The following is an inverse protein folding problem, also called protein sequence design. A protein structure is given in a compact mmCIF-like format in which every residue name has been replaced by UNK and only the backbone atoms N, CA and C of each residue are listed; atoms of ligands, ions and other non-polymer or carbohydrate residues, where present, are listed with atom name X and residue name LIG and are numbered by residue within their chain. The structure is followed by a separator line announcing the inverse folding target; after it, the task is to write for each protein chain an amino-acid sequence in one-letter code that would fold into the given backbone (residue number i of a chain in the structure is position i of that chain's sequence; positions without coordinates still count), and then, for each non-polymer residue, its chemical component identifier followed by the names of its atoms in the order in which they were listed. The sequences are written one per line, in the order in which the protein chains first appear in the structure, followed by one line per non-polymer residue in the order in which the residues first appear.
data_IF_811339141210
#
_entry.id   IF_811339141210
#
_cell.length_a   1.000
_cell.length_b   1.000
_cell.length_c   1.000
_cell.angle_alpha   90.00
_cell.angle_beta   90.00
_cell.angle_gamma   90.00
#
_symmetry.space_group_name_H-M   'P 1'
#
loop_
_entity.id
_entity.type
_entity.pdbx_description
1 polymer ?
#
# COMPACT_ATOMS: atom_id res chain seq x y z
N UNK A 1 -12.07 41.64 25.85
CA UNK A 1 -12.07 40.97 24.87
C UNK A 1 -13.32 40.04 24.47
N UNK A 2 -13.99 40.55 23.47
CA UNK A 2 -15.06 40.43 23.21
C UNK A 2 -15.07 38.26 22.61
N UNK A 3 -14.99 37.55 23.59
CA UNK A 3 -15.44 35.72 23.20
C UNK A 3 -16.71 35.69 22.29
N UNK A 4 -16.16 35.32 21.27
CA UNK A 4 -17.36 35.38 20.25
C UNK A 4 -17.89 33.54 20.55
N UNK A 5 -18.92 33.66 21.58
CA UNK A 5 -19.94 31.95 22.06
C UNK A 5 -20.00 32.21 20.38
N UNK A 6 -19.80 31.02 20.05
CA UNK A 6 -19.42 30.41 18.61
C UNK A 6 -20.75 29.35 18.92
N UNK A 7 -22.16 29.16 17.91
CA UNK A 7 -22.97 28.49 18.14
C UNK A 7 -22.35 26.94 18.01
N UNK A 8 -22.43 25.99 18.95
CA UNK A 8 -21.86 24.73 19.15
C UNK A 8 -22.80 23.88 17.65
N UNK A 9 -22.83 24.05 16.96
CA UNK A 9 -23.43 22.51 15.97
C UNK A 9 -22.88 21.15 16.62
N UNK A 10 -23.48 20.80 17.08
CA UNK A 10 -23.16 19.41 17.53
C UNK A 10 -22.90 18.45 16.50
N UNK A 11 -23.52 18.60 15.27
CA UNK A 11 -23.35 18.04 13.96
C UNK A 11 -21.95 18.18 13.20
N UNK A 12 -21.55 19.21 12.99
CA UNK A 12 -20.00 19.72 12.40
C UNK A 12 -18.76 19.04 13.91
N UNK A 13 -19.11 19.09 15.13
CA UNK A 13 -18.47 18.71 16.17
C UNK A 13 -18.40 17.15 15.65
N UNK A 14 -19.44 16.49 15.72
CA UNK A 14 -19.32 14.98 15.40
C UNK A 14 -18.62 14.70 14.65
N UNK A 15 -18.77 15.28 13.04
CA UNK A 15 -18.16 14.97 12.25
C UNK A 15 -16.82 15.26 12.18
N UNK A 16 -16.24 16.62 12.80
CA UNK A 16 -15.10 16.58 12.93
C UNK A 16 -14.35 15.89 14.27
N UNK A 17 -14.75 14.93 14.66
CA UNK A 17 -14.37 14.29 15.77
C UNK A 17 -14.43 12.17 14.88
N UNK A 18 -15.31 12.08 13.93
CA UNK A 18 -15.44 11.40 13.06
C UNK A 18 -13.91 11.11 12.11
N UNK A 19 -13.83 12.89 11.46
CA UNK A 19 -12.94 12.99 10.62
C UNK A 19 -11.08 12.76 11.53
N UNK A 20 -11.25 12.79 13.05
CA UNK A 20 -9.93 13.07 13.81
C UNK A 20 -9.69 11.45 13.88
N UNK A 21 -11.09 10.30 13.73
CA UNK A 21 -11.04 8.83 14.79
C UNK A 21 -10.18 8.26 13.12
N UNK A 22 -10.95 8.75 11.69
CA UNK A 22 -10.64 7.96 10.48
C UNK A 22 -8.81 8.44 10.76
N UNK A 23 -8.25 9.62 10.59
CA UNK A 23 -7.31 10.01 10.51
C UNK A 23 -6.45 8.86 11.18
N UNK A 24 -6.87 8.81 12.96
CA UNK A 24 -5.69 8.04 13.57
C UNK A 24 -6.08 6.42 12.98
N UNK A 25 -6.92 5.77 12.25
CA UNK A 25 -6.69 4.52 11.52
C UNK A 25 -5.57 4.63 10.41
N UNK A 26 -6.24 5.33 9.29
CA UNK A 26 -4.63 5.82 8.48
C UNK A 26 -3.44 5.90 8.97
N UNK A 27 -3.30 6.43 9.90
CA UNK A 27 -1.76 6.49 10.50
C UNK A 27 -1.69 5.33 11.41
N UNK A 28 -2.30 3.89 11.74
CA UNK A 28 -2.25 2.61 12.21
C UNK A 28 -2.09 2.14 11.25
N UNK A 29 -2.48 2.13 10.18
CA UNK A 29 -2.50 1.42 8.59
C UNK A 29 -1.16 1.73 7.86
N UNK A 30 -0.59 2.93 7.90
CA UNK A 30 0.57 3.85 7.24
C UNK A 30 1.91 2.98 8.37
N UNK A 31 1.70 2.65 9.35
CA UNK A 31 2.22 2.09 10.07
C UNK A 31 2.62 0.15 9.93
N UNK A 32 1.56 -0.44 9.70
CA UNK A 32 1.63 -1.76 8.98
C UNK A 32 2.35 -1.20 7.86
N UNK A 33 2.05 -0.73 6.60
CA UNK A 33 2.94 -0.51 5.65
C UNK A 33 3.82 -0.45 5.26
N UNK A 34 4.29 0.82 6.79
CA UNK A 34 6.41 0.62 6.72
C UNK A 34 6.42 -0.30 7.47
N UNK A 35 6.28 -1.42 8.28
CA UNK A 35 6.43 -2.48 8.92
C UNK A 35 6.87 -3.80 8.11
N UNK A 36 5.88 -3.78 6.54
CA UNK A 36 6.06 -4.52 4.95
C UNK A 36 7.05 -4.06 4.42
N UNK A 37 7.84 -2.81 4.44
CA UNK A 37 8.78 -2.01 4.34
C UNK A 37 8.43 -1.52 2.66
N UNK A 38 7.39 -1.09 2.81
CA UNK A 38 6.73 -0.81 1.54
C UNK A 38 6.59 0.79 1.82
N UNK A 39 7.17 1.70 0.36
CA UNK A 39 7.09 3.13 -0.15
C UNK A 39 6.18 3.64 0.60
N UNK A 40 6.19 4.43 1.78
CA UNK A 40 5.52 5.77 1.95
C UNK A 40 5.06 6.88 1.77
N UNK A 41 6.06 7.20 1.35
CA UNK A 41 6.55 8.95 1.63
C UNK A 41 5.48 9.31 0.78
N UNK A 42 4.45 9.65 0.25
CA UNK A 42 4.01 10.47 -0.78
C UNK A 42 2.39 10.55 0.42
N UNK A 43 2.20 9.45 1.14
CA UNK A 43 1.26 9.29 2.29
C UNK A 43 1.71 9.92 3.42
N UNK A 44 3.18 9.99 3.88
CA UNK A 44 3.94 10.67 4.80
C UNK A 44 3.95 12.57 4.37
N UNK A 45 4.20 12.59 3.71
CA UNK A 45 3.81 14.05 3.20
C UNK A 45 2.47 14.86 3.79
N UNK A 46 1.68 14.19 3.06
CA UNK A 46 0.38 14.21 3.08
C UNK A 46 -0.40 14.19 4.42
N UNK A 47 0.42 13.35 5.03
CA UNK A 47 0.12 13.42 7.02
C UNK A 47 0.23 14.49 7.71
N UNK A 48 1.48 15.59 7.49
CA UNK A 48 1.53 16.73 8.00
C UNK A 48 0.59 17.78 7.70
N UNK A 49 0.10 17.41 6.57
CA UNK A 49 -1.02 19.08 6.28
C UNK A 49 -2.48 18.12 7.12
N UNK A 50 -2.50 17.10 7.78
CA UNK A 50 -3.63 16.91 8.16
C UNK A 50 -4.18 17.61 9.53
N UNK A 51 -3.06 17.94 10.46
CA UNK A 51 -3.39 18.32 11.36
C UNK A 51 -3.52 19.95 11.62
N UNK A 52 -2.75 20.78 10.89
CA UNK A 52 -3.10 21.87 10.56
C UNK A 52 -4.42 22.58 9.89
N UNK A 53 -4.99 21.71 8.77
CA UNK A 53 -6.32 21.96 8.07
C UNK A 53 -7.27 21.70 9.20
N UNK A 54 -7.85 20.04 9.89
CA UNK A 54 -8.62 19.95 11.07
C UNK A 54 -8.47 21.12 12.48
N UNK A 55 -7.51 21.82 12.63
CA UNK A 55 -7.36 22.20 13.52
C UNK A 55 -7.98 23.54 12.92
N UNK A 56 -7.89 23.81 11.75
CA UNK A 56 -8.36 25.06 10.90
C UNK A 56 -9.86 25.16 11.11
N UNK A 57 -10.37 23.60 10.54
CA UNK A 57 -11.75 23.51 10.80
C UNK A 57 -12.54 23.14 12.08
N UNK A 58 -12.13 23.07 12.75
CA UNK A 58 -12.01 23.26 14.03
C UNK A 58 -12.67 24.72 14.87
N UNK A 59 -11.83 25.36 13.99
CA UNK A 59 -11.92 26.92 14.29
C UNK A 59 -12.82 27.74 14.16
N UNK A 60 -12.92 27.73 12.50
CA UNK A 60 -13.87 27.91 11.31
C UNK A 60 -15.55 27.52 11.53
N UNK A 61 -15.41 26.22 11.59
CA UNK A 61 -16.96 25.46 11.49
C UNK A 61 -17.33 25.80 10.09
N UNK A 62 -16.38 26.28 9.11
CA UNK A 62 -16.53 26.61 7.53
C UNK A 62 -17.00 24.42 6.96
N UNK A 63 -17.82 25.14 6.25
CA UNK A 63 -17.86 23.60 5.49
C UNK A 63 -17.22 23.57 4.54
N UNK A 64 -16.43 23.94 3.91
CA UNK A 64 -15.26 23.94 2.86
C UNK A 64 -14.15 23.53 3.19
N UNK A 65 -13.89 24.22 5.06
CA UNK A 65 -12.80 23.36 5.63
C UNK A 65 -12.70 21.94 6.00
N UNK A 66 -14.19 21.77 6.75
CA UNK A 66 -14.05 20.29 6.38
C UNK A 66 -14.32 19.37 5.50
N UNK A 67 -14.76 20.04 4.21
CA UNK A 67 -14.85 19.07 2.94
C UNK A 67 -12.85 18.98 2.31
N UNK A 68 -12.17 19.97 3.11
CA UNK A 68 -10.97 19.81 2.35
C UNK A 68 -9.99 19.13 3.29
N UNK A 69 -10.65 18.53 4.82
CA UNK A 69 -10.14 17.86 5.56
C UNK A 69 -10.70 16.39 5.00
N UNK A 70 -11.80 16.36 4.88
CA UNK A 70 -12.16 15.24 4.12
C UNK A 70 -11.25 14.44 2.83
N UNK A 71 -11.55 15.42 1.94
CA UNK A 71 -10.26 15.44 0.70
C UNK A 71 -9.24 14.63 0.90
N UNK A 72 -8.55 15.29 1.61
CA UNK A 72 -7.18 15.10 2.36
C UNK A 72 -6.78 13.63 2.64
N UNK A 73 -8.36 13.31 3.55
CA UNK A 73 -8.17 11.80 4.10
C UNK A 73 -8.21 11.00 3.23
N UNK A 74 -9.00 10.92 1.47
CA UNK A 74 -9.33 10.50 0.66
C UNK A 74 -8.42 10.36 -0.18
N UNK A 75 -7.49 11.21 -0.04
CA UNK A 75 -6.01 11.51 -0.82
C UNK A 75 -4.68 10.27 0.07
N UNK A 76 -5.41 10.28 1.27
CA UNK A 76 -4.02 9.54 2.05
C UNK A 76 -4.49 8.15 1.57
N UNK A 77 -5.67 7.78 2.28
CA UNK A 77 -6.39 6.40 1.69
C UNK A 77 -5.89 5.69 0.54
N UNK A 78 -5.82 7.04 -0.73
CA UNK A 78 -5.98 6.35 -2.02
C UNK A 78 -4.06 5.90 -2.14
N UNK A 79 -3.41 6.88 -1.26
CA UNK A 79 -1.74 6.48 -1.38
C UNK A 79 -1.60 5.50 -0.75
N UNK A 80 -1.95 4.80 0.53
CA UNK A 80 -1.93 3.53 0.92
C UNK A 80 -2.34 2.92 0.15
N UNK A 81 -3.69 2.76 -0.36
CA UNK A 81 -4.06 2.14 -1.01
C UNK A 81 -3.26 1.57 -2.09
N UNK A 82 -2.18 2.39 -3.02
CA UNK A 82 -1.37 2.53 -3.87
C UNK A 82 0.08 1.79 -3.43
N UNK A 83 0.21 2.40 -1.87
CA UNK A 83 1.56 1.87 -1.48
C UNK A 83 1.16 0.17 -1.00
N UNK A 84 0.25 0.12 -0.56
CA UNK A 84 0.10 -1.33 -0.07
C UNK A 84 -0.30 -2.70 -1.39
N UNK A 85 -0.58 -1.87 -2.60
CA UNK A 85 -0.55 -3.09 -3.70
C UNK A 85 0.64 -2.82 -4.07
N UNK A 86 1.81 -1.98 -4.17
CA UNK A 86 3.07 -1.98 -4.50
C UNK A 86 3.44 -2.21 -5.92
N UNK A 87 4.89 -1.44 -6.62
CA UNK A 87 4.43 -2.41 -7.50
C UNK A 87 4.49 -3.29 -8.72
N UNK A 88 4.46 -3.23 -9.69
CA UNK A 88 4.60 -5.04 -10.76
C UNK A 88 6.08 -5.37 -9.91
N UNK A 89 6.72 -5.17 -9.57
CA UNK A 89 8.17 -5.21 -9.49
C UNK A 89 8.15 -5.91 -8.12
N UNK A 90 7.69 -5.28 -7.19
CA UNK A 90 7.50 -6.08 -5.83
C UNK A 90 6.57 -7.19 -5.65
N UNK A 91 5.52 -7.50 -6.57
CA UNK A 91 4.67 -8.52 -6.61
C UNK A 91 5.67 -9.73 -7.43
N UNK A 92 6.04 -9.15 -8.39
CA UNK A 92 6.79 -10.26 -8.97
C UNK A 92 8.30 -11.14 -8.25
N UNK A 93 8.56 -9.80 -7.16
CA UNK A 93 9.70 -10.68 -5.90
C UNK A 93 8.76 -11.35 -4.73
N UNK A 94 7.76 -10.80 -4.69
CA UNK A 94 6.95 -11.97 -3.76
C UNK A 94 6.89 -13.20 -4.37
N UNK A 95 5.79 -13.33 -5.71
CA UNK A 95 5.80 -14.51 -6.26
C UNK A 95 7.18 -15.38 -6.96
N UNK A 96 8.26 -14.55 -6.95
CA UNK A 96 9.26 -15.36 -7.11
C UNK A 96 9.57 -16.67 -5.72
N UNK A 97 9.51 -15.23 -4.39
CA UNK A 97 9.26 -15.91 -2.98
C UNK A 97 9.02 -17.11 -2.88
N UNK A 98 7.72 -17.10 -3.04
CA UNK A 98 6.66 -18.23 -2.72
C UNK A 98 7.27 -19.61 -4.10
N UNK A 99 7.44 -18.85 -5.47
CA UNK A 99 7.79 -20.13 -5.68
C UNK A 99 8.60 -21.28 -5.63
N UNK A 100 9.89 -20.33 -4.60
CA UNK A 100 11.43 -20.58 -4.10
C UNK A 100 10.41 -21.96 -2.88
N UNK A 101 9.52 -21.61 -2.41
CA UNK A 101 8.72 -22.17 -1.02
C UNK A 101 8.42 -23.64 -1.53
N UNK A 102 7.42 -22.93 -2.50
CA UNK A 102 6.97 -24.39 -2.91
C UNK A 102 8.17 -25.33 -4.09
N UNK A 103 9.12 -24.87 -3.93
CA UNK A 103 10.08 -25.89 -4.63
C UNK A 103 10.58 -26.49 -3.29
N UNK A 104 10.92 -25.81 -2.67
CA UNK A 104 11.55 -26.41 -1.40
C UNK A 104 10.59 -27.44 -0.55
N UNK A 105 9.09 -27.41 -0.51
CA UNK A 105 8.06 -28.30 -0.34
C UNK A 105 7.88 -29.40 -1.42
N UNK A 106 8.69 -29.45 -2.62
CA UNK A 106 8.51 -30.42 -3.19
C UNK A 106 7.19 -30.32 -4.16
N UNK A 107 6.19 -29.40 -3.69
CA UNK A 107 4.74 -28.54 -4.74
C UNK A 107 5.30 -28.28 -6.32
N UNK A 108 5.94 -28.94 -6.83
CA UNK A 108 6.31 -28.71 -8.36
C UNK A 108 4.89 -28.26 -9.26
N UNK A 109 3.82 -28.33 -9.31
CA UNK A 109 3.17 -28.42 -10.00
C UNK A 109 2.79 -26.56 -9.71
N UNK A 110 2.21 -26.01 -8.06
CA UNK A 110 2.59 -24.66 -7.93
C UNK A 110 3.57 -24.15 -7.77
N UNK A 111 4.55 -24.39 -8.12
CA UNK A 111 5.65 -23.63 -8.18
C UNK A 111 5.33 -23.03 -10.12
N UNK A 112 5.24 -24.11 -10.76
CA UNK A 112 5.55 -24.41 -12.20
C UNK A 112 3.86 -22.92 -12.41
N UNK A 113 2.98 -23.12 -11.86
CA UNK A 113 1.73 -22.00 -12.12
C UNK A 113 2.28 -20.87 -11.52
N UNK A 114 2.76 -20.23 -10.57
CA UNK A 114 3.29 -19.01 -10.12
C UNK A 114 4.73 -18.51 -10.96
N UNK A 115 5.31 -19.17 -11.55
CA UNK A 115 6.29 -19.73 -12.60
C UNK A 115 5.90 -18.74 -13.79
N UNK A 116 5.03 -19.07 -14.21
CA UNK A 116 3.69 -18.51 -15.68
C UNK A 116 3.33 -17.31 -15.49
N UNK A 117 2.89 -17.13 -14.06
CA UNK A 117 2.38 -15.89 -13.78
C UNK A 117 3.63 -14.42 -13.50
N UNK A 118 4.85 -14.80 -12.80
CA UNK A 118 5.80 -14.09 -12.93
C UNK A 118 6.40 -13.78 -14.64
N UNK A 119 5.98 -14.60 -15.22
CA UNK A 119 6.67 -14.40 -16.70
C UNK A 119 5.58 -13.50 -17.42
N UNK A 120 4.19 -13.46 -17.00
CA UNK A 120 2.88 -12.29 -17.15
C UNK A 120 3.64 -11.39 -17.02
N UNK A 121 3.94 -10.74 -15.47
CA UNK A 121 4.11 -9.71 -15.14
C UNK A 121 5.76 -9.21 -15.98
N UNK A 122 6.46 -10.05 -15.83
CA UNK A 122 7.66 -9.65 -16.76
C UNK A 122 8.06 -8.71 -17.65
N UNK A 123 7.23 -8.80 -18.78
CA UNK A 123 7.06 -8.25 -20.21
C UNK A 123 6.89 -6.61 -19.62
N UNK A 124 6.03 -6.91 -18.17
CA UNK A 124 5.58 -5.23 -18.19
C UNK A 124 6.43 -4.20 -17.77
N UNK A 125 7.40 -5.20 -16.70
CA UNK A 125 8.76 -4.02 -16.38
C UNK A 125 9.74 -3.24 -16.84
N UNK A 126 10.34 -2.27 -16.52
CA UNK A 126 11.19 -1.64 -16.59
C UNK A 126 12.48 -2.61 -17.23
N UNK A 127 13.46 -2.27 -18.07
CA UNK A 127 14.37 -2.86 -18.33
C UNK A 127 15.11 -3.22 -17.24
N UNK A 128 15.71 -2.30 -16.32
CA UNK A 128 16.38 -2.70 -15.39
C UNK A 128 15.85 -3.63 -13.86
N UNK A 129 14.72 -3.56 -13.95
CA UNK A 129 13.59 -4.50 -12.72
C UNK A 129 13.97 -6.07 -13.87
N UNK A 130 13.64 -6.03 -14.83
CA UNK A 130 13.56 -6.73 -15.78
C UNK A 130 15.13 -7.88 -15.44
N UNK A 131 16.20 -7.59 -15.49
CA UNK A 131 17.11 -8.03 -15.32
C UNK A 131 17.13 -8.86 -14.10
N UNK A 132 16.89 -8.57 -13.15
CA UNK A 132 16.40 -9.02 -11.87
C UNK A 132 15.82 -10.56 -12.14
N UNK A 133 14.75 -9.87 -12.04
CA UNK A 133 13.23 -11.27 -12.50
C UNK A 133 14.03 -12.24 -13.20
N UNK A 134 14.57 -11.81 -14.18
CA UNK A 134 15.12 -12.57 -15.53
C UNK A 134 16.03 -13.69 -14.83
N UNK A 135 17.07 -13.34 -13.91
CA UNK A 135 17.89 -14.10 -13.02
C UNK A 135 17.78 -14.95 -11.93
N UNK A 136 15.94 -14.67 -11.51
CA UNK A 136 15.28 -15.81 -10.91
C UNK A 136 14.61 -16.49 -11.32
N UNK A 137 13.76 -16.22 -12.35
CA UNK A 137 13.12 -17.30 -13.53
C UNK A 137 14.10 -18.09 -14.23
N UNK A 138 15.14 -17.77 -14.35
CA UNK A 138 16.05 -18.89 -14.94
C UNK A 138 16.47 -20.01 -13.77
N UNK A 139 16.52 -19.70 -12.51
CA UNK A 139 17.12 -20.88 -11.51
C UNK A 139 15.76 -21.16 -10.97
N UNK A 140 14.54 -20.65 -10.82
CA UNK A 140 13.24 -21.38 -10.55
C UNK A 140 13.24 -22.14 -11.94
N UNK A 141 13.43 -22.08 -13.35
CA UNK A 141 13.03 -23.22 -14.21
C UNK A 141 13.74 -23.93 -14.08
N UNK A 142 15.14 -24.07 -14.10
CA UNK A 142 16.27 -25.43 -13.70
C UNK A 142 15.81 -26.29 -12.07
N UNK A 143 14.90 -25.35 -11.48
CA UNK A 143 14.66 -26.39 -10.37
C UNK A 143 13.87 -27.40 -10.82
N UNK A 144 12.46 -26.60 -10.97
CA UNK A 144 11.43 -27.05 -11.64
C UNK A 144 11.80 -28.06 -12.30
N UNK A 145 12.53 -28.08 -13.83
CA UNK A 145 12.78 -29.10 -14.55
C UNK A 145 13.23 -30.61 -13.98
N UNK A 146 14.76 -29.57 -13.52
CA UNK A 146 15.39 -30.77 -12.65
C UNK A 146 14.98 -31.91 -11.55
N UNK A 147 13.33 -31.40 -10.99
CA UNK A 147 12.98 -32.25 -9.78
C UNK A 147 11.89 -33.00 -10.74
N UNK A 148 11.48 -32.38 -11.96
CA UNK A 148 10.56 -32.71 -12.42
C UNK A 148 11.70 -34.48 -13.80
N UNK A 149 11.97 -34.07 -13.89
CA UNK A 149 13.42 -35.33 -14.42
C UNK A 149 13.48 -36.24 -13.60
N UNK A 150 13.69 -35.97 -12.18
CA UNK A 150 13.93 -37.17 -11.08
C UNK A 150 12.84 -37.77 -10.66
N UNK A 151 11.89 -37.41 -11.12
CA UNK A 151 10.22 -38.41 -10.60
C UNK A 151 9.67 -38.90 -11.88
N UNK A 152 10.08 -38.74 -12.94
CA UNK A 152 10.18 -39.39 -14.31
C UNK A 152 11.04 -40.78 -14.63
#
# INVERSE_FOLDING_TARGET
MAVIERPTNDRIENELSELADNFAQVKARLSEIRKKGKYTGAAEILLYDFSPKLNMAKVTYEREDILRVKKLLDDLRQELDEAERGSPFEHALEMIAEAYQYTREDNIGEAAMVYQKIMGIYKSLEKDRQRIIYRACIDLHKRIEGQAKARG
#
